data_IF_101645571772
#
_entry.id   IF_101645571772
#
_cell.length_a   1.000
_cell.length_b   1.000
_cell.length_c   1.000
_cell.angle_alpha   90.00
_cell.angle_beta   90.00
_cell.angle_gamma   90.00
#
_symmetry.space_group_name_H-M   'P 1'
#
loop_
_entity.id
_entity.type
_entity.pdbx_description
1 polymer ?
#
# COMPACT_ATOMS: atom_id res chain seq x y z
N UNK A 1 3.62 23.38 37.33
CA UNK A 1 2.73 22.09 36.72
C UNK A 1 2.33 22.40 35.62
N UNK A 2 2.92 20.93 34.79
CA UNK A 2 2.90 20.84 33.60
C UNK A 2 0.76 20.30 33.37
N UNK A 3 0.47 21.38 32.82
CA UNK A 3 -1.41 20.65 32.54
C UNK A 3 -1.45 19.53 31.74
N UNK A 4 -1.92 18.37 32.06
CA UNK A 4 -2.03 17.48 31.08
C UNK A 4 -3.18 17.98 29.67
N UNK A 5 -2.05 17.73 28.23
CA UNK A 5 -3.03 18.66 27.80
C UNK A 5 -4.03 17.74 27.26
N UNK A 6 -5.42 17.93 27.02
CA UNK A 6 -6.33 16.90 26.30
C UNK A 6 -6.06 16.97 25.21
N UNK A 7 -5.88 16.10 24.37
CA UNK A 7 -5.87 16.09 23.06
C UNK A 7 -7.14 15.79 22.34
N UNK A 8 -8.05 16.47 21.70
CA UNK A 8 -8.85 15.87 21.00
C UNK A 8 -8.79 15.11 19.87
N UNK A 9 -9.76 14.49 19.28
CA UNK A 9 -9.32 12.84 18.64
C UNK A 9 -9.52 13.50 17.12
N UNK A 10 -10.15 14.80 17.26
CA UNK A 10 -9.65 15.85 15.75
C UNK A 10 -8.74 16.39 15.75
N UNK A 11 -7.82 16.73 16.54
CA UNK A 11 -6.61 17.05 16.82
C UNK A 11 -5.41 15.77 16.47
N UNK A 12 -5.59 14.82 16.69
CA UNK A 12 -4.84 13.79 16.66
C UNK A 12 -5.34 13.36 15.31
N UNK A 13 -6.06 13.72 14.42
CA UNK A 13 -6.59 12.91 13.29
C UNK A 13 -5.97 14.26 12.63
N UNK A 14 -5.87 15.55 12.87
CA UNK A 14 -5.02 16.25 12.31
C UNK A 14 -3.86 16.50 12.14
N UNK A 15 -3.40 15.95 13.16
CA UNK A 15 -1.68 15.83 13.01
C UNK A 15 -1.21 14.62 12.43
N UNK A 16 -2.19 13.50 12.23
CA UNK A 16 -1.75 12.57 11.42
C UNK A 16 -2.04 12.76 10.19
N UNK A 17 -2.60 13.54 9.57
CA UNK A 17 -2.91 13.82 8.24
C UNK A 17 -1.72 14.89 7.71
N UNK A 18 -1.08 15.62 8.72
CA UNK A 18 -0.38 16.46 8.65
C UNK A 18 0.83 15.89 8.34
N UNK A 19 1.37 14.89 9.14
CA UNK A 19 2.63 13.79 8.63
C UNK A 19 2.23 13.03 8.00
N UNK A 20 1.21 12.34 7.03
CA UNK A 20 1.21 11.89 6.38
C UNK A 20 1.56 12.52 4.91
N UNK A 21 1.27 14.26 5.08
CA UNK A 21 1.35 14.73 3.86
C UNK A 21 2.54 15.40 4.03
N UNK A 22 3.17 15.84 4.87
CA UNK A 22 4.53 15.37 5.05
C UNK A 22 5.83 14.46 4.57
N UNK A 23 5.13 13.20 4.67
CA UNK A 23 5.61 11.91 4.24
C UNK A 23 5.94 11.83 3.05
N UNK A 24 4.78 12.27 2.20
CA UNK A 24 4.02 12.04 0.73
C UNK A 24 4.66 12.92 0.08
N UNK A 25 4.61 13.89 0.79
CA UNK A 25 6.00 15.21 0.02
C UNK A 25 7.53 15.03 -0.12
N UNK A 26 8.01 14.77 1.26
CA UNK A 26 9.36 14.06 1.53
C UNK A 26 9.94 13.12 0.05
N UNK A 27 8.69 12.02 0.07
CA UNK A 27 8.87 11.09 -0.57
C UNK A 27 8.84 11.48 -2.31
N UNK A 28 7.92 12.28 -2.89
CA UNK A 28 7.99 12.90 -3.72
C UNK A 28 9.24 13.80 -4.29
N UNK A 29 10.09 14.70 -3.17
CA UNK A 29 11.16 15.06 -3.24
C UNK A 29 12.14 14.16 -3.74
N UNK A 30 12.21 13.19 -2.76
CA UNK A 30 13.44 12.45 -2.91
C UNK A 30 13.51 11.66 -4.61
N UNK A 31 12.04 10.96 -4.64
CA UNK A 31 11.98 10.44 -6.00
C UNK A 31 12.22 11.53 -7.41
N UNK A 32 12.06 13.38 -7.75
CA UNK A 32 12.67 13.80 -8.03
C UNK A 32 14.40 13.53 -8.34
N UNK A 33 14.65 14.34 -7.23
CA UNK A 33 16.04 13.98 -6.59
C UNK A 33 17.03 12.69 -7.15
N UNK A 34 16.28 12.01 -7.04
CA UNK A 34 16.32 10.67 -7.43
C UNK A 34 16.60 10.35 -9.14
N UNK A 35 15.22 10.92 -9.68
CA UNK A 35 15.88 10.77 -11.20
C UNK A 35 16.68 12.02 -11.23
N UNK A 36 16.75 12.94 -11.38
CA UNK A 36 17.60 13.91 -11.79
C UNK A 36 19.17 13.21 -11.96
N UNK A 37 19.55 12.77 -10.73
CA UNK A 37 20.61 12.20 -10.55
C UNK A 37 21.11 10.69 -11.32
N UNK A 38 20.31 9.94 -11.23
CA UNK A 38 19.84 8.47 -12.39
C UNK A 38 19.73 9.46 -13.42
N UNK A 39 19.36 9.96 -13.90
CA UNK A 39 19.10 10.42 -15.25
C UNK A 39 20.48 11.37 -16.03
N UNK A 40 20.85 12.11 -15.10
CA UNK A 40 22.16 12.70 -15.24
C UNK A 40 23.88 11.25 -15.38
N UNK A 41 23.29 10.32 -15.09
CA UNK A 41 24.55 9.39 -14.64
C UNK A 41 24.47 8.29 -15.86
N UNK A 42 23.10 8.59 -16.41
CA UNK A 42 22.50 7.54 -17.17
C UNK A 42 23.50 8.05 -19.23
N UNK A 43 22.50 9.34 -18.61
CA UNK A 43 23.50 10.07 -20.03
C UNK A 43 24.72 10.37 -20.45
N UNK A 44 25.39 9.86 -19.07
CA UNK A 44 26.98 10.08 -18.70
C UNK A 44 27.43 8.57 -19.24
N UNK A 45 26.84 7.71 -19.70
CA UNK A 45 26.95 6.13 -19.55
C UNK A 45 28.10 5.64 -18.41
N UNK A 46 27.43 6.09 -17.20
CA UNK A 46 28.18 5.82 -15.92
C UNK A 46 26.81 4.46 -15.20
N UNK A 47 25.45 4.58 -16.03
CA UNK A 47 25.00 3.38 -15.55
C UNK A 47 24.09 3.28 -16.91
N UNK A 48 24.11 1.85 -16.55
CA UNK A 48 23.62 1.19 -17.87
C UNK A 48 22.22 0.56 -18.14
N UNK A 49 21.09 -0.08 -18.82
CA UNK A 49 20.51 -1.04 -18.52
C UNK A 49 20.89 -2.17 -17.59
N UNK A 50 21.50 -3.14 -18.07
CA UNK A 50 22.63 -3.94 -17.48
C UNK A 50 22.71 -3.85 -15.87
N UNK A 51 23.36 -2.98 -15.96
CA UNK A 51 23.56 -2.48 -14.00
C UNK A 51 22.57 -2.36 -13.45
N UNK A 52 21.32 -1.63 -13.94
CA UNK A 52 19.86 -1.49 -13.10
C UNK A 52 19.48 -3.12 -12.82
N UNK A 53 19.22 -4.09 -14.09
CA UNK A 53 18.77 -5.28 -13.53
C UNK A 53 19.87 -6.21 -12.69
N UNK A 54 20.97 -5.89 -12.68
CA UNK A 54 21.72 -6.45 -12.05
C UNK A 54 21.95 -5.84 -10.08
N UNK A 55 21.83 -4.81 -10.26
CA UNK A 55 20.94 -4.26 -9.04
C UNK A 55 20.05 -4.52 -8.48
N UNK A 56 18.83 -5.11 -9.29
CA UNK A 56 17.54 -5.49 -8.69
C UNK A 56 17.96 -6.61 -8.39
N UNK A 57 18.75 -7.80 -8.98
CA UNK A 57 18.89 -9.16 -8.49
C UNK A 57 19.91 -9.37 -7.56
N UNK A 58 20.82 -7.98 -7.02
CA UNK A 58 21.24 -8.28 -5.85
C UNK A 58 20.80 -8.29 -4.94
N UNK A 59 20.19 -6.46 -4.60
CA UNK A 59 19.09 -6.35 -3.95
C UNK A 59 18.16 -7.46 -3.63
N UNK A 60 17.86 -8.12 -4.08
CA UNK A 60 17.13 -9.33 -3.97
C UNK A 60 17.51 -10.60 -3.05
N UNK A 61 18.76 -11.02 -3.93
CA UNK A 61 19.26 -11.72 -3.00
C UNK A 61 19.82 -11.26 -1.71
N UNK A 62 19.95 -9.99 -1.39
CA UNK A 62 20.32 -10.18 -0.08
C UNK A 62 19.36 -10.10 0.56
N UNK A 63 18.16 -8.96 0.15
CA UNK A 63 17.01 -9.79 0.73
C UNK A 63 16.51 -11.01 1.44
N UNK A 64 16.60 -11.83 0.35
CA UNK A 64 16.55 -13.46 0.98
C UNK A 64 17.47 -13.72 1.67
N UNK A 65 18.91 -13.16 1.47
CA UNK A 65 20.41 -13.99 2.59
C UNK A 65 19.81 -13.01 3.59
N UNK A 66 18.93 -12.00 4.06
CA UNK A 66 18.63 -11.11 5.19
C UNK A 66 17.50 -12.04 5.53
N UNK A 67 16.22 -12.89 4.79
CA UNK A 67 15.28 -14.25 4.87
C UNK A 67 14.16 -13.02 5.26
N UNK A 68 14.08 -11.92 4.42
CA UNK A 68 13.23 -11.27 4.10
C UNK A 68 12.09 -11.75 3.44
N UNK A 69 12.56 -12.41 2.44
CA UNK A 69 12.35 -13.18 1.29
C UNK A 69 12.61 -14.81 1.12
N UNK A 70 11.21 -15.32 0.95
CA UNK A 70 11.96 -16.91 0.90
C UNK A 70 12.25 -17.33 -0.11
N UNK A 71 12.25 -16.83 -1.79
CA UNK A 71 12.54 -16.97 -2.66
C UNK A 71 13.11 -15.91 -3.87
N UNK A 72 13.54 -15.96 -4.57
CA UNK A 72 14.18 -14.98 -5.65
C UNK A 72 12.69 -14.77 -6.57
N UNK A 73 12.30 -13.56 -7.19
CA UNK A 73 11.75 -13.53 -7.97
C UNK A 73 11.92 -14.17 -9.16
N UNK A 74 10.83 -14.39 -10.17
CA UNK A 74 11.08 -14.66 -11.68
C UNK A 74 12.04 -13.59 -12.40
N UNK A 75 12.67 -14.04 -13.27
CA UNK A 75 13.53 -13.23 -14.18
C UNK A 75 12.75 -12.30 -14.87
N UNK A 76 11.33 -12.44 -15.57
CA UNK A 76 10.32 -11.40 -15.66
C UNK A 76 9.94 -10.57 -14.73
N UNK A 77 9.79 -10.87 -13.49
CA UNK A 77 9.44 -9.76 -12.84
C UNK A 77 10.76 -8.96 -12.27
N UNK A 78 11.93 -9.23 -12.25
CA UNK A 78 12.90 -8.73 -12.43
C UNK A 78 12.98 -7.78 -13.86
N UNK A 79 12.84 -8.41 -15.25
CA UNK A 79 13.02 -7.36 -15.85
C UNK A 79 11.75 -6.24 -16.26
N UNK A 80 10.46 -6.66 -15.61
CA UNK A 80 9.68 -5.76 -15.63
C UNK A 80 9.43 -4.60 -14.26
N UNK A 81 10.24 -5.03 -12.99
CA UNK A 81 10.96 -3.23 -11.98
C UNK A 81 11.85 -3.16 -13.04
N UNK A 82 12.74 -3.37 -13.50
CA UNK A 82 14.00 -2.18 -14.27
C UNK A 82 13.42 -1.70 -15.51
N UNK A 83 12.53 -2.17 -16.35
CA UNK A 83 11.46 -1.42 -17.34
C UNK A 83 11.07 -0.49 -16.95
N UNK A 84 10.20 -0.42 -15.48
CA UNK A 84 9.86 0.76 -14.73
C UNK A 84 10.85 1.51 -14.71
N UNK A 85 11.78 1.09 -13.80
CA UNK A 85 13.30 2.03 -13.67
C UNK A 85 13.47 2.85 -14.48
N UNK A 86 13.44 2.16 -15.73
CA UNK A 86 13.99 2.45 -16.94
C UNK A 86 13.44 3.83 -17.56
N UNK A 87 12.15 3.87 -17.67
CA UNK A 87 11.20 4.12 -18.03
C UNK A 87 11.37 5.55 -17.89
N UNK A 88 11.56 5.91 -15.96
CA UNK A 88 11.81 7.00 -15.29
C UNK A 88 12.96 7.85 -15.37
N UNK A 89 14.28 6.89 -15.44
CA UNK A 89 15.48 7.25 -15.68
C UNK A 89 15.82 8.15 -17.28
N UNK A 90 15.21 7.27 -18.10
CA UNK A 90 15.60 7.58 -19.63
C UNK A 90 14.12 8.70 -19.65
N UNK A 91 13.57 9.09 -18.86
CA UNK A 91 12.02 9.88 -19.24
C UNK A 91 11.34 9.89 -20.40
N UNK A 92 10.94 8.21 -20.71
CA UNK A 92 9.74 8.49 -21.28
C UNK A 92 8.54 8.87 -21.15
N UNK A 93 8.30 9.94 -21.71
CA UNK A 93 6.78 10.07 -21.31
C UNK A 93 5.76 9.43 -21.44
N UNK A 94 5.61 8.70 -22.44
CA UNK A 94 4.48 7.90 -23.24
C UNK A 94 4.57 6.90 -22.48
N UNK A 95 5.35 5.98 -22.38
CA UNK A 95 5.64 4.85 -21.64
C UNK A 95 5.16 5.11 -20.19
N UNK A 96 5.66 6.10 -19.34
CA UNK A 96 4.97 6.38 -18.16
C UNK A 96 3.54 6.43 -18.09
N UNK A 97 2.81 7.37 -19.09
CA UNK A 97 1.60 7.81 -19.20
C UNK A 97 0.78 6.36 -19.24
N UNK A 98 1.54 5.19 -20.35
CA UNK A 98 0.97 3.95 -20.71
C UNK A 98 0.60 3.23 -19.36
N UNK A 99 1.88 2.69 -19.10
CA UNK A 99 1.76 2.41 -17.26
C UNK A 99 0.86 3.16 -16.20
N UNK A 100 0.85 4.19 -16.13
CA UNK A 100 -0.33 4.69 -15.71
C UNK A 100 -1.57 4.69 -15.94
N UNK A 101 -2.00 4.46 -17.08
CA UNK A 101 -3.30 4.25 -17.24
C UNK A 101 -3.58 2.63 -17.35
N UNK A 102 -2.68 1.98 -17.30
CA UNK A 102 -2.95 0.30 -17.37
C UNK A 102 -2.88 0.00 -15.83
N UNK A 103 -2.10 0.88 -14.90
CA UNK A 103 -2.20 0.84 -13.38
C UNK A 103 -3.75 0.99 -13.15
N UNK A 104 -4.01 2.29 -13.44
CA UNK A 104 -5.41 2.37 -13.33
C UNK A 104 -6.55 1.83 -13.82
N UNK A 105 -6.49 1.45 -14.67
CA UNK A 105 -7.61 0.33 -15.30
C UNK A 105 -7.63 -1.02 -14.78
N UNK A 106 -6.37 -1.53 -13.78
CA UNK A 106 -6.17 -2.56 -13.10
C UNK A 106 -6.73 -1.96 -11.61
N UNK A 107 -6.92 -1.47 -11.11
CA UNK A 107 -7.36 -0.91 -10.10
C UNK A 107 -8.96 -0.95 -10.42
N UNK A 108 -9.32 0.10 -11.22
CA UNK A 108 -10.65 0.12 -11.27
C UNK A 108 -11.48 -1.66 -12.09
N UNK A 109 -10.61 -2.40 -12.41
CA UNK A 109 -11.07 -3.97 -12.33
C UNK A 109 -10.95 -4.90 -11.09
N UNK A 110 -9.57 -4.33 -10.74
CA UNK A 110 -10.06 -5.13 -8.93
C UNK A 110 -11.01 -4.46 -7.87
N UNK A 111 -11.67 -2.77 -7.79
CA UNK A 111 -12.38 -2.54 -7.30
C UNK A 111 -13.77 -3.25 -7.59
N UNK A 112 -14.20 -3.39 -9.36
CA UNK A 112 -15.48 -3.70 -10.05
C UNK A 112 -15.26 -5.83 -9.55
N UNK A 113 -14.12 -6.32 -9.34
CA UNK A 113 -14.06 -7.47 -8.63
C UNK A 113 -14.37 -7.56 -7.29
N UNK A 114 -13.83 -6.48 -6.71
CA UNK A 114 -13.92 -6.64 -5.16
C UNK A 114 -15.13 -6.30 -4.79
N UNK A 115 -16.33 -5.61 -5.66
CA UNK A 115 -18.11 -4.82 -5.65
C UNK A 115 -18.56 -6.40 -5.53
N UNK A 116 -17.94 -7.37 -6.92
CA UNK A 116 -18.81 -8.22 -7.03
C UNK A 116 -18.28 -9.56 -6.63
N UNK A 117 -17.52 -9.84 -5.75
CA UNK A 117 -17.70 -10.79 -4.72
C UNK A 117 -18.75 -10.59 -3.76
N UNK A 118 -19.25 -11.45 -3.33
CA UNK A 118 -20.28 -11.11 -2.40
C UNK A 118 -20.07 -10.51 -1.03
N UNK A 119 -20.09 -9.93 -0.87
CA UNK A 119 -20.04 -8.87 0.41
C UNK A 119 -20.65 -9.91 1.73
N UNK A 120 -19.63 -10.49 2.17
CA UNK A 120 -20.29 -11.94 3.58
C UNK A 120 -20.71 -10.40 4.46
N UNK A 121 -21.47 -10.11 4.54
CA UNK A 121 -22.05 -8.91 5.55
C UNK A 121 -22.19 -9.84 6.89
N UNK A 122 -20.54 -9.70 7.31
CA UNK A 122 -20.33 -9.83 8.79
C UNK A 122 -20.90 -8.35 9.63
N UNK A 123 -22.26 -8.99 9.99
CA UNK A 123 -22.66 -7.85 11.28
C UNK A 123 -22.06 -7.38 11.75
N UNK A 124 -21.86 -6.09 12.16
CA UNK A 124 -21.00 -5.29 12.46
C UNK A 124 -21.05 -6.04 14.12
N UNK A 125 -20.16 -6.21 15.39
CA UNK A 125 -20.24 -6.86 16.51
C UNK A 125 -21.47 -6.03 17.39
N UNK A 126 -21.64 -4.81 17.30
CA UNK A 126 -22.51 -4.13 17.52
C UNK A 126 -24.21 -4.60 17.30
N UNK A 127 -24.33 -5.23 16.16
CA UNK A 127 -25.08 -5.85 15.53
C UNK A 127 -25.49 -7.19 16.15
N UNK A 128 -24.67 -7.77 16.19
CA UNK A 128 -24.58 -9.19 17.36
C UNK A 128 -24.72 -9.04 18.85
N UNK A 129 -24.32 -7.88 18.93
CA UNK A 129 -24.44 -7.79 20.50
C UNK A 129 -26.34 -7.51 20.59
N UNK A 130 -26.86 -6.59 19.94
CA UNK A 130 -28.32 -6.16 20.18
C UNK A 130 -29.08 -7.40 19.74
N UNK A 131 -28.70 -8.68 19.15
CA UNK A 131 -29.48 -9.58 18.86
C UNK A 131 -29.33 -10.51 20.19
N UNK A 132 -27.95 -10.32 20.49
CA UNK A 132 -28.29 -11.37 21.96
C UNK A 132 -28.81 -11.04 23.11
N UNK A 133 -28.55 -9.84 22.86
CA UNK A 133 -29.84 -8.90 23.84
C UNK A 133 -31.09 -9.22 23.85
N UNK A 134 -31.52 -9.37 22.31
CA UNK A 134 -33.25 -9.67 21.90
C UNK A 134 -33.37 -10.99 22.17
N UNK A 135 -32.69 -11.54 22.35
CA UNK A 135 -32.70 -13.10 22.63
C UNK A 135 -32.77 -13.65 23.72
N UNK A 136 -32.09 -13.26 24.75
CA UNK A 136 -32.16 -13.19 25.88
C UNK A 136 -33.50 -12.77 26.57
N UNK A 137 -34.11 -11.92 26.09
CA UNK A 137 -35.63 -11.38 26.61
C UNK A 137 -37.02 -12.52 26.77
N UNK A 138 -36.65 -13.37 25.59
CA UNK A 138 -37.33 -14.61 26.01
C UNK A 138 -37.67 -15.91 26.56
N UNK A 139 -36.70 -15.85 27.71
CA UNK A 139 -37.07 -17.23 28.46
C UNK A 139 -36.43 -16.73 29.77
N UNK A 140 -37.79 -16.99 30.63
CA UNK A 140 -37.64 -17.24 32.15
C UNK A 140 -39.00 -16.52 32.80
N UNK A 141 -40.10 -18.03 33.12
CA UNK A 141 -40.74 -17.61 33.90
C UNK A 141 -41.96 -18.04 33.89
N UNK A 142 -42.35 -19.52 33.26
CA UNK A 142 -43.67 -20.05 33.68
C UNK A 142 -43.51 -20.88 34.99
N UNK A 143 -44.12 -20.21 36.03
CA UNK A 143 -44.33 -20.44 37.55
C UNK A 143 -45.53 -21.75 37.16
N UNK A 144 -45.50 -22.77 37.62
CA UNK A 144 -46.31 -24.07 37.37
C UNK A 144 -46.54 -24.00 38.80
N UNK A 145 -48.02 -23.42 39.63
CA UNK A 145 -48.07 -23.52 40.51
C UNK A 145 -49.48 -24.65 40.26
N UNK A 146 -49.45 -25.91 41.70
CA UNK A 146 -50.14 -26.85 41.89
C UNK A 146 -51.69 -27.14 41.40
#
# INVERSE_FOLDING_TARGET
MQMPMQISLDEVLSMLLARVDSLAFNDENLKTKFNILARAMYRKGLITDDDVIESIREEHRILMDLGVIQEMPTEDVIQTVAEGILQWIKGDVEAIKKAMDDYEKKLQELSKQQQAKPKIDVASPAVLQQLDKLSNQGKGKSKLIY
#
